data_IF_633943872037
#
_entry.id   IF_633943872037
#
_cell.length_a   1.000
_cell.length_b   1.000
_cell.length_c   1.000
_cell.angle_alpha   90.00
_cell.angle_beta   90.00
_cell.angle_gamma   90.00
#
_symmetry.space_group_name_H-M   'P 1'
#
loop_
_entity.id
_entity.type
_entity.pdbx_description
1 polymer ?
#
# COMPACT_ATOMS: atom_id res chain seq x y z
N UNK A 1 -18.40 19.39 -12.26
CA UNK A 1 -17.59 18.21 -12.52
C UNK A 1 -17.30 17.15 -11.82
N UNK A 2 -18.18 15.85 -11.56
CA UNK A 2 -18.07 14.58 -11.10
C UNK A 2 -16.36 14.00 -11.95
N UNK A 3 -15.80 13.61 -11.13
CA UNK A 3 -14.82 13.04 -11.56
C UNK A 3 -15.28 11.62 -12.05
N UNK A 4 -14.24 10.88 -13.41
CA UNK A 4 -14.41 9.82 -13.84
C UNK A 4 -14.42 8.98 -12.43
N UNK A 5 -14.72 8.27 -11.62
CA UNK A 5 -14.82 6.79 -11.11
C UNK A 5 -14.46 5.85 -11.81
N UNK A 6 -13.13 5.39 -11.60
CA UNK A 6 -12.61 4.55 -12.16
C UNK A 6 -12.82 3.35 -11.53
N UNK A 7 -13.80 2.51 -12.26
CA UNK A 7 -14.87 1.59 -12.18
C UNK A 7 -13.81 0.39 -12.40
N UNK A 8 -12.88 -0.44 -10.94
CA UNK A 8 -12.09 -1.34 -11.37
C UNK A 8 -12.64 -2.24 -12.69
N UNK A 9 -11.37 -2.72 -13.06
CA UNK A 9 -11.08 -3.57 -14.36
C UNK A 9 -10.76 -5.27 -13.35
N UNK A 10 -10.61 -4.74 -12.35
CA UNK A 10 -9.96 -6.41 -11.25
C UNK A 10 -10.56 -5.64 -9.93
N UNK A 11 -11.15 -6.58 -9.41
CA UNK A 11 -11.87 -6.93 -8.05
C UNK A 11 -11.11 -6.43 -6.74
N UNK A 12 -10.16 -6.86 -7.19
CA UNK A 12 -8.64 -6.60 -5.54
C UNK A 12 -7.96 -6.06 -6.24
N UNK A 13 -7.75 -4.87 -7.02
CA UNK A 13 -7.03 -4.05 -7.75
C UNK A 13 -6.64 -2.45 -6.85
N UNK A 14 -5.68 -1.91 -5.84
CA UNK A 14 -6.00 -0.35 -5.97
C UNK A 14 -4.95 0.12 -7.17
N UNK A 15 -5.54 1.17 -7.51
CA UNK A 15 -4.22 2.23 -8.31
C UNK A 15 -4.26 3.42 -7.77
N UNK A 16 -3.25 4.10 -7.11
CA UNK A 16 -2.55 5.17 -7.08
C UNK A 16 -1.93 6.25 -8.37
N UNK A 17 -2.37 7.20 -9.05
CA UNK A 17 -1.88 8.20 -9.91
C UNK A 17 -1.29 9.24 -9.66
N UNK A 18 -1.76 9.87 -8.06
CA UNK A 18 -1.46 11.02 -7.60
C UNK A 18 -0.39 10.66 -6.10
N UNK A 19 0.64 11.34 -6.32
CA UNK A 19 1.50 10.36 -5.39
C UNK A 19 2.04 12.38 -4.67
N UNK A 20 2.17 12.61 -3.75
CA UNK A 20 2.09 11.55 -2.27
C UNK A 20 0.46 11.44 -2.00
N UNK A 21 0.01 10.25 -1.83
CA UNK A 21 -1.36 9.20 -1.57
C UNK A 21 -1.57 9.60 -0.01
N UNK A 22 -0.58 9.71 0.80
CA UNK A 22 -0.69 9.66 2.12
C UNK A 22 -1.24 10.97 2.53
N UNK A 23 -2.23 10.81 3.13
CA UNK A 23 -2.79 12.25 3.92
C UNK A 23 -3.28 12.14 4.97
N UNK A 24 -2.35 13.25 5.65
CA UNK A 24 -2.02 13.43 6.92
C UNK A 24 -3.15 14.06 8.15
N UNK A 25 -3.70 13.17 8.59
CA UNK A 25 -5.10 13.73 9.39
C UNK A 25 -4.50 14.19 10.94
N UNK A 26 -3.34 14.34 11.30
CA UNK A 26 -3.02 14.58 12.39
C UNK A 26 -2.07 15.47 13.01
N UNK A 27 -2.30 16.13 13.85
CA UNK A 27 -1.05 17.40 14.04
C UNK A 27 0.10 16.53 14.94
N UNK A 28 1.07 17.93 14.82
CA UNK A 28 2.16 17.65 15.44
C UNK A 28 2.49 17.19 16.63
N UNK A 29 1.16 17.80 17.94
CA UNK A 29 0.77 17.85 19.44
C UNK A 29 0.34 16.15 19.21
N UNK A 30 -0.52 15.85 18.31
CA UNK A 30 -1.23 14.73 18.29
C UNK A 30 -0.37 13.43 18.47
N UNK A 31 0.79 13.70 17.10
CA UNK A 31 1.71 12.83 17.02
C UNK A 31 2.78 12.73 18.39
N UNK A 32 3.09 13.39 19.07
CA UNK A 32 3.57 13.20 20.17
C UNK A 32 2.66 12.42 21.51
N UNK A 33 1.82 13.05 21.68
CA UNK A 33 0.83 12.22 22.58
C UNK A 33 0.54 10.65 21.79
N UNK A 34 1.25 10.35 20.68
CA UNK A 34 0.66 8.95 21.18
C UNK A 34 1.80 7.80 21.29
N UNK A 35 2.83 8.99 22.29
CA UNK A 35 3.79 7.76 22.90
C UNK A 35 2.96 6.97 24.14
N UNK A 36 2.07 7.25 24.36
CA UNK A 36 1.35 6.36 25.45
C UNK A 36 0.89 4.93 25.44
N UNK A 37 0.50 5.31 23.33
CA UNK A 37 0.35 3.82 22.56
C UNK A 37 1.61 2.53 23.07
N UNK A 38 2.67 3.40 23.73
CA UNK A 38 3.73 2.54 23.47
C UNK A 38 3.90 1.66 24.84
N UNK A 39 4.78 0.47 24.56
CA UNK A 39 4.91 -0.26 26.26
C UNK A 39 6.51 0.27 26.29
N UNK A 40 7.18 -0.75 27.47
CA UNK A 40 8.42 -0.29 27.70
C UNK A 40 9.37 -0.42 26.77
N UNK A 41 9.08 -1.58 26.24
CA UNK A 41 9.95 -2.01 24.89
C UNK A 41 10.00 -1.01 23.99
N UNK A 42 9.40 0.20 23.95
CA UNK A 42 8.95 1.10 22.45
C UNK A 42 8.37 0.52 21.61
N UNK A 43 7.00 -0.85 21.80
CA UNK A 43 6.29 -1.69 20.90
C UNK A 43 4.80 -1.05 21.27
N UNK A 44 4.01 -1.28 19.83
CA UNK A 44 2.87 -0.98 20.21
C UNK A 44 2.07 -1.77 21.70
N UNK A 45 1.15 -1.62 22.18
CA UNK A 45 0.43 -1.59 23.57
C UNK A 45 -1.22 -2.28 22.84
N UNK A 46 -1.28 -3.32 22.26
CA UNK A 46 -2.94 -3.61 21.87
C UNK A 46 -3.60 -3.03 22.80
N UNK A 47 -3.74 -3.40 23.83
CA UNK A 47 -4.77 -2.66 24.97
C UNK A 47 -5.04 -0.97 24.92
N UNK A 48 -4.07 -0.15 25.27
CA UNK A 48 -3.66 0.92 24.74
C UNK A 48 -4.22 1.39 23.51
N UNK A 49 -4.10 0.83 22.45
CA UNK A 49 -4.46 1.45 20.89
C UNK A 49 -5.69 0.64 20.48
N UNK A 50 -5.99 0.00 21.48
CA UNK A 50 -7.90 -0.69 21.10
C UNK A 50 -8.85 0.85 21.94
N UNK A 51 -8.76 1.65 22.29
CA UNK A 51 -9.47 2.29 23.70
C UNK A 51 -8.91 3.61 22.55
N UNK A 52 -7.45 3.83 21.87
CA UNK A 52 -7.04 4.96 21.49
C UNK A 52 -8.40 5.84 20.36
N UNK A 53 -8.39 6.91 19.98
CA UNK A 53 -9.03 7.83 19.20
C UNK A 53 -8.72 7.68 17.74
N UNK A 54 -7.39 7.32 17.46
CA UNK A 54 -6.95 7.21 16.67
C UNK A 54 -7.52 5.99 15.66
N UNK A 55 -7.83 4.86 16.43
CA UNK A 55 -7.81 3.51 16.20
C UNK A 55 -8.87 3.47 15.36
N UNK A 56 -8.63 3.06 13.86
CA UNK A 56 -9.56 3.06 12.93
C UNK A 56 -9.90 1.30 12.27
N UNK A 57 -9.25 0.42 13.30
CA UNK A 57 -9.57 -1.12 12.57
C UNK A 57 -10.97 -1.55 13.27
N UNK A 58 -11.30 -1.17 14.54
CA UNK A 58 -12.12 -1.77 15.24
C UNK A 58 -13.44 -2.26 14.97
N UNK A 59 -14.13 -1.95 13.49
CA UNK A 59 -14.98 -2.81 12.42
C UNK A 59 -14.32 -4.33 11.83
N UNK A 60 -13.29 -4.35 11.74
CA UNK A 60 -12.85 -5.54 11.37
C UNK A 60 -12.84 -6.62 12.37
N UNK A 61 -12.79 -8.34 11.55
CA UNK A 61 -12.62 -9.15 12.71
C UNK A 61 -11.62 -9.34 13.57
N UNK A 62 -11.12 -9.84 14.81
CA UNK A 62 -10.54 -9.55 16.06
C UNK A 62 -9.22 -9.91 15.72
N UNK A 63 -9.08 -11.51 14.66
CA UNK A 63 -7.57 -11.82 14.67
C UNK A 63 -7.24 -11.08 13.39
N UNK A 64 -7.89 -10.18 12.48
CA UNK A 64 -7.07 -9.51 11.50
C UNK A 64 -6.90 -8.20 11.72
N UNK A 65 -7.88 -7.67 13.21
CA UNK A 65 -6.77 -6.81 14.34
C UNK A 65 -5.48 -6.72 14.64
N UNK A 66 -5.83 -7.93 15.37
CA UNK A 66 -4.32 -8.50 16.25
C UNK A 66 -3.18 -8.77 15.03
N UNK A 67 -3.52 -9.17 14.24
CA UNK A 67 -2.48 -9.74 13.17
C UNK A 67 -1.69 -8.02 12.34
N UNK A 68 -2.45 -7.20 12.50
CA UNK A 68 -2.57 -5.57 11.95
C UNK A 68 -1.41 -5.08 12.87
N UNK A 69 -1.71 -5.08 13.84
CA UNK A 69 -1.02 -4.83 15.05
C UNK A 69 0.44 -5.37 15.41
N UNK A 70 0.54 -6.42 15.14
CA UNK A 70 1.81 -7.35 14.93
C UNK A 70 2.73 -6.52 13.62
N UNK A 71 2.47 -6.46 12.39
CA UNK A 71 3.30 -6.13 11.59
C UNK A 71 3.10 -4.65 11.60
N UNK A 72 2.65 -3.81 12.96
CA UNK A 72 3.02 -2.32 12.66
C UNK A 72 4.58 -2.62 13.58
N UNK A 73 4.36 -3.34 15.02
CA UNK A 73 5.74 -3.79 15.81
C UNK A 73 6.76 -4.50 14.68
N UNK A 74 6.26 -5.59 14.02
CA UNK A 74 7.37 -5.57 13.13
C UNK A 74 8.26 -4.78 12.00
N UNK A 75 7.33 -3.91 11.57
CA UNK A 75 7.72 -2.36 10.62
C UNK A 75 8.72 -1.50 11.31
N UNK A 76 8.34 -1.59 12.81
CA UNK A 76 9.00 -0.80 13.72
C UNK A 76 10.49 -1.57 13.61
N UNK A 77 10.58 -2.66 14.00
CA UNK A 77 11.89 -3.16 14.10
C UNK A 77 12.63 -3.88 12.61
N UNK A 78 11.87 -3.73 11.52
CA UNK A 78 12.02 -4.48 10.40
C UNK A 78 13.75 -3.83 9.78
N UNK A 79 14.18 -2.75 9.76
CA UNK A 79 14.96 -2.19 9.00
C UNK A 79 14.86 -2.42 7.92
N UNK A 80 13.42 -1.42 7.49
CA UNK A 80 13.92 -1.51 5.79
C UNK A 80 13.29 0.10 5.17
N UNK A 81 13.62 0.73 6.44
CA UNK A 81 13.92 2.13 6.06
C UNK A 81 15.40 2.62 5.56
N UNK A 82 16.03 3.69 5.13
CA UNK A 82 17.16 4.63 5.28
C UNK A 82 17.68 5.26 5.82
N UNK A 83 16.64 5.66 6.86
CA UNK A 83 17.00 6.70 8.37
C UNK A 83 16.60 5.41 9.27
N UNK A 84 17.29 5.65 10.22
CA UNK A 84 17.53 5.08 11.31
C UNK A 84 16.07 5.23 11.94
N UNK A 85 15.11 4.22 12.80
CA UNK A 85 13.79 4.41 13.61
C UNK A 85 14.02 4.61 15.00
N UNK A 86 14.19 6.27 14.90
CA UNK A 86 14.39 6.53 16.21
C UNK A 86 13.04 7.29 16.69
N UNK A 87 12.61 7.29 18.06
CA UNK A 87 11.25 7.62 18.92
C UNK A 87 10.48 8.32 17.95
N UNK A 88 10.59 9.25 17.37
CA UNK A 88 9.85 10.58 16.66
C UNK A 88 9.64 9.71 15.10
N UNK A 89 10.42 8.67 14.87
CA UNK A 89 9.64 8.10 13.83
C UNK A 89 8.89 7.25 13.72
N UNK A 90 9.08 6.28 15.12
CA UNK A 90 8.11 4.94 15.26
C UNK A 90 6.55 5.63 15.68
N UNK A 91 6.70 6.85 15.91
CA UNK A 91 5.00 7.63 16.57
C UNK A 91 4.78 7.94 15.03
N UNK A 92 5.91 8.42 14.09
CA UNK A 92 5.04 8.05 12.91
C UNK A 92 4.86 7.60 12.30
N UNK A 93 5.28 5.97 11.99
CA UNK A 93 4.89 4.72 11.78
C UNK A 93 3.26 4.69 12.41
N UNK A 94 3.32 4.80 13.56
CA UNK A 94 1.90 4.41 14.07
C UNK A 94 1.27 5.27 13.52
N UNK A 95 1.23 6.59 13.93
CA UNK A 95 -0.28 7.43 13.40
C UNK A 95 -0.55 7.32 12.18
N UNK A 96 0.81 7.10 11.08
CA UNK A 96 0.11 7.25 9.76
C UNK A 96 -0.41 5.94 9.52
N UNK A 97 -0.25 4.73 9.97
CA UNK A 97 -1.14 2.95 10.08
C UNK A 97 -2.00 3.54 10.36
N UNK A 98 -2.30 4.01 11.75
CA UNK A 98 -3.80 4.11 12.48
C UNK A 98 -4.82 4.64 11.70
N UNK A 99 -4.32 6.19 11.05
CA UNK A 99 -5.23 7.06 10.85
C UNK A 99 -5.47 7.31 9.22
N UNK A 100 -4.76 5.86 8.46
CA UNK A 100 -4.86 5.23 6.89
C UNK A 100 -6.71 5.48 6.30
N UNK A 101 -6.43 5.69 5.36
CA UNK A 101 -7.35 6.33 4.40
C UNK A 101 -8.23 4.73 4.14
N UNK A 102 -9.99 4.99 4.60
CA UNK A 102 -10.75 3.92 4.43
C UNK A 102 -10.43 3.02 3.39
N UNK A 103 -10.08 3.78 2.18
CA UNK A 103 -10.07 2.93 0.94
C UNK A 103 -9.33 1.86 1.06
N UNK A 104 -7.52 2.19 1.35
CA UNK A 104 -6.98 1.20 1.76
C UNK A 104 -6.79 0.06 2.69
N UNK A 105 -7.76 0.47 4.05
CA UNK A 105 -8.07 -0.77 4.61
C UNK A 105 -9.03 -1.71 4.16
N UNK A 106 -9.80 -1.20 3.48
CA UNK A 106 -11.03 -2.21 2.60
C UNK A 106 -9.91 -2.85 1.62
N UNK A 107 -8.63 -2.52 1.03
CA UNK A 107 -8.00 -3.64 -0.08
C UNK A 107 -7.01 -4.71 1.30
N UNK A 108 -6.81 -4.24 2.48
CA UNK A 108 -6.48 -4.92 3.41
C UNK A 108 -7.43 -5.95 3.81
N UNK A 109 -8.84 -5.88 4.10
CA UNK A 109 -9.96 -6.29 4.44
C UNK A 109 -10.31 -7.66 3.71
N UNK A 110 -9.98 -7.64 2.27
CA UNK A 110 -9.64 -8.74 0.65
C UNK A 110 -9.09 -9.62 1.30
N UNK A 111 -8.04 -9.98 2.23
CA UNK A 111 -6.79 -10.74 2.30
C UNK A 111 -7.26 -11.89 3.30
N UNK A 112 -8.48 -11.37 4.18
CA UNK A 112 -9.50 -12.62 4.95
C UNK A 112 -9.78 -13.74 3.61
N UNK A 113 -9.98 -13.17 2.43
CA UNK A 113 -10.33 -14.19 1.11
C UNK A 113 -8.76 -15.26 0.71
N UNK A 114 -8.42 -16.27 1.08
CA UNK A 114 -7.43 -17.12 0.17
C UNK A 114 -7.25 -17.34 -1.11
N UNK A 115 -8.18 -16.76 -2.06
CA UNK A 115 -7.67 -17.15 -3.33
C UNK A 115 -7.37 -15.91 -3.81
N UNK A 116 -7.41 -14.89 -3.64
CA UNK A 116 -6.99 -13.46 -4.49
C UNK A 116 -6.09 -12.42 -3.23
N UNK A 117 -4.78 -12.26 -3.79
CA UNK A 117 -3.80 -11.31 -3.26
C UNK A 117 -3.99 -10.06 -3.53
N UNK A 118 -4.27 -9.06 -2.58
CA UNK A 118 -4.24 -7.61 -2.76
C UNK A 118 -3.45 -7.03 -3.45
N UNK A 119 -3.70 -6.34 -4.81
CA UNK A 119 -2.75 -5.45 -5.00
C UNK A 119 -3.08 -4.17 -5.15
N UNK A 120 -1.27 -2.97 -5.25
CA UNK A 120 -1.28 -2.12 -4.86
C UNK A 120 -0.75 -1.58 -5.86
N UNK A 121 -1.23 -0.92 -6.99
CA UNK A 121 -0.06 -0.09 -8.05
C UNK A 121 -0.27 1.42 -8.06
N UNK A 122 0.84 1.95 -7.85
CA UNK A 122 1.40 3.36 -7.65
C UNK A 122 2.03 3.76 -8.70
N UNK A 123 1.39 4.94 -9.35
CA UNK A 123 2.11 5.61 -10.75
C UNK A 123 2.64 7.00 -11.03
N UNK A 124 3.57 7.15 -10.38
CA UNK A 124 4.57 8.05 -10.00
C UNK A 124 4.82 8.62 -11.36
N UNK A 125 4.43 9.72 -11.67
CA UNK A 125 4.83 9.86 -13.06
C UNK A 125 4.81 11.47 -12.89
N UNK A 126 5.14 12.31 -11.90
CA UNK A 126 5.22 14.01 -11.80
C UNK A 126 6.43 14.04 -11.18
N UNK A 127 7.23 14.86 -10.62
CA UNK A 127 8.02 15.60 -10.36
C UNK A 127 8.11 15.65 -8.41
N UNK A 128 6.88 15.83 -7.85
CA UNK A 128 6.66 15.56 -7.02
C UNK A 128 6.52 13.86 -6.67
N UNK A 129 7.25 13.72 -5.56
CA UNK A 129 7.25 11.69 -5.61
C UNK A 129 6.69 11.23 -4.04
N UNK A 130 6.97 10.61 -3.89
CA UNK A 130 6.67 9.78 -2.19
C UNK A 130 6.93 11.06 -1.69
N UNK A 131 6.19 10.82 -0.50
CA UNK A 131 6.83 11.24 0.82
C UNK A 131 7.32 10.05 2.18
N UNK A 132 7.76 10.52 3.10
CA UNK A 132 8.41 9.34 3.98
C UNK A 132 6.76 8.87 4.55
N UNK A 133 5.39 8.92 4.76
CA UNK A 133 4.15 8.85 4.89
C UNK A 133 4.28 7.56 3.94
N UNK A 134 3.92 7.66 2.64
CA UNK A 134 4.26 6.59 1.36
C UNK A 134 4.77 5.73 1.54
N UNK A 135 6.03 6.02 1.84
CA UNK A 135 6.77 5.16 2.36
C UNK A 135 6.59 4.44 3.46
N UNK A 136 6.28 4.73 4.55
CA UNK A 136 5.47 3.59 5.47
C UNK A 136 4.48 2.90 5.18
N UNK A 137 3.45 3.13 4.63
CA UNK A 137 2.76 2.50 3.93
C UNK A 137 2.24 1.70 2.74
N UNK A 138 3.74 2.00 1.89
CA UNK A 138 3.98 0.85 1.62
C UNK A 138 5.03 -0.13 1.91
N UNK A 139 5.98 0.07 2.63
CA UNK A 139 6.64 -0.91 3.70
C UNK A 139 5.77 -1.88 4.29
N UNK A 140 4.87 -1.22 4.92
CA UNK A 140 3.91 -1.83 5.90
C UNK A 140 2.77 -3.05 4.80
N UNK A 141 2.26 -2.66 3.60
CA UNK A 141 0.84 -3.14 3.08
C UNK A 141 2.31 -4.40 2.56
N UNK A 142 3.69 -4.48 2.26
CA UNK A 142 4.82 -5.68 1.91
C UNK A 142 4.67 -6.44 2.86
N UNK A 143 5.06 -5.90 4.30
CA UNK A 143 4.83 -6.83 5.18
C UNK A 143 3.63 -7.66 5.78
N UNK A 144 2.43 -6.77 5.13
CA UNK A 144 0.80 -7.86 5.26
C UNK A 144 0.99 -8.66 4.14
N UNK A 145 1.62 -8.68 3.09
CA UNK A 145 1.44 -9.52 1.98
C UNK A 145 0.70 -9.54 1.14
N UNK A 146 0.83 -7.98 0.83
CA UNK A 146 0.23 -7.09 -0.43
C UNK A 146 1.47 -7.07 -1.40
N UNK A 147 0.57 -7.41 -2.66
CA UNK A 147 1.44 -7.44 -4.13
C UNK A 147 1.09 -5.74 -4.62
N UNK A 148 2.79 -5.36 -4.15
CA UNK A 148 3.38 -3.87 -4.30
C UNK A 148 3.30 -3.57 -5.97
N UNK A 149 3.10 -2.68 -6.55
CA UNK A 149 3.79 -2.42 -7.98
C UNK A 149 3.75 -0.77 -8.69
N UNK A 150 5.15 -0.63 -8.43
CA UNK A 150 5.67 1.24 -8.62
C UNK A 150 5.58 0.90 -9.95
N UNK A 151 4.98 2.00 -10.42
CA UNK A 151 6.15 2.53 -12.53
C UNK A 151 5.93 4.11 -11.99
N UNK A 152 7.37 4.22 -12.71
CA UNK A 152 7.80 4.92 -12.71
C UNK A 152 8.61 5.48 -14.00
N UNK A 153 7.84 6.02 -14.56
CA UNK A 153 7.84 6.67 -16.18
C UNK A 153 9.30 7.39 -16.14
N UNK A 154 9.38 8.18 -15.20
CA UNK A 154 10.33 9.04 -15.10
C UNK A 154 11.21 8.71 -14.77
N UNK A 155 13.30 9.48 -14.73
CA UNK A 155 14.10 8.78 -13.93
C UNK A 155 14.60 9.80 -12.75
N UNK A 156 13.29 10.24 -12.18
CA UNK A 156 13.48 10.84 -11.15
C UNK A 156 14.28 9.81 -9.44
N UNK A 157 14.26 10.30 -8.73
CA UNK A 157 14.69 9.59 -7.50
C UNK A 157 13.02 9.84 -6.76
N UNK A 158 12.50 7.89 -6.47
CA UNK A 158 11.43 7.63 -5.94
C UNK A 158 11.18 7.05 -4.23
N UNK A 159 10.63 5.97 -4.81
CA UNK A 159 10.66 5.17 -3.18
C UNK A 159 11.88 4.54 -2.74
N UNK A 160 13.38 4.59 -3.48
CA UNK A 160 14.30 4.32 -3.67
C UNK A 160 15.31 5.55 -2.79
N UNK A 161 14.40 6.86 -2.38
CA UNK A 161 14.80 7.53 -0.97
C UNK A 161 14.75 7.14 0.45
N UNK A 162 13.78 6.24 0.29
CA UNK A 162 13.14 5.87 1.72
C UNK A 162 13.57 4.61 2.22
N UNK A 163 13.30 3.71 1.17
CA UNK A 163 13.26 1.99 1.26
C UNK A 163 14.88 1.35 0.88
N UNK A 164 15.65 0.70 2.13
CA UNK A 164 16.82 0.33 1.36
C UNK A 164 16.80 -0.77 0.34
N UNK A 165 17.52 -0.10 -0.77
CA UNK A 165 17.69 -1.08 -2.34
C UNK A 165 17.44 -2.43 -2.67
N UNK A 166 17.87 -3.31 -1.25
CA UNK A 166 17.91 -4.35 -1.09
C UNK A 166 16.44 -5.52 -1.25
N UNK A 167 15.90 -4.09 -0.66
CA UNK A 167 13.98 -4.78 -0.47
C UNK A 167 13.19 -4.57 -2.11
N UNK A 168 13.68 -3.51 -2.88
CA UNK A 168 13.52 -3.55 -4.03
C UNK A 168 13.97 -4.16 -5.46
N UNK A 169 12.78 -4.76 -6.05
CA UNK A 169 13.08 -5.82 -7.33
C UNK A 169 12.91 -4.83 -8.59
N UNK A 170 13.82 -3.82 -8.84
CA UNK A 170 14.02 -2.76 -9.94
C UNK A 170 14.03 -3.11 -11.30
N UNK A 171 12.89 -2.94 -12.01
CA UNK A 171 13.21 -3.47 -13.73
C UNK A 171 13.35 -1.77 -14.43
N UNK A 172 14.69 -1.90 -14.90
CA UNK A 172 14.41 -0.15 -15.75
C UNK A 172 14.78 -0.45 -17.17
N UNK A 173 13.76 -0.28 -17.71
CA UNK A 173 13.23 -0.14 -19.38
C UNK A 173 13.95 0.45 -19.92
N UNK A 174 14.87 0.45 -21.34
CA UNK A 174 16.04 1.39 -21.91
C UNK A 174 15.86 2.64 -22.27
N UNK A 175 14.12 3.18 -22.42
CA UNK A 175 13.19 4.01 -22.81
C UNK A 175 12.78 4.91 -21.87
N UNK A 176 12.84 6.22 -21.33
CA UNK A 176 12.19 6.33 -20.50
C UNK A 176 10.99 7.90 -20.88
N UNK A 177 10.16 7.96 -20.30
CA UNK A 177 8.99 9.07 -21.18
C UNK A 177 8.50 10.38 -19.92
N UNK A 178 8.73 11.13 -19.56
CA UNK A 178 8.64 12.18 -19.14
C UNK A 178 6.64 12.39 -19.59
N UNK A 179 6.19 13.01 -17.93
CA UNK A 179 5.24 13.13 -17.66
C UNK A 179 4.28 12.34 -19.04
N UNK A 180 4.28 10.99 -19.07
CA UNK A 180 3.55 9.85 -19.46
C UNK A 180 2.28 9.50 -18.06
N UNK A 181 1.26 10.33 -19.14
CA UNK A 181 -0.56 9.94 -18.48
C UNK A 181 -0.41 8.45 -18.36
N UNK A 182 -0.81 8.19 -17.29
CA UNK A 182 -1.15 6.53 -17.31
C UNK A 182 -2.89 6.70 -18.66
N UNK A 183 -2.42 5.86 -19.59
CA UNK A 183 -3.61 5.26 -20.29
C UNK A 183 -5.57 5.15 -19.74
N UNK A 184 -5.76 5.34 -20.20
CA UNK A 184 -7.25 4.97 -19.54
C UNK A 184 -7.30 3.22 -19.69
N UNK A 185 -7.32 2.36 -18.00
CA UNK A 185 -7.73 1.29 -18.76
C UNK A 185 -8.72 0.56 -19.37
N UNK A 186 -9.77 0.74 -19.59
CA UNK A 186 -10.70 1.06 -20.58
C UNK A 186 -10.66 1.01 -21.56
N UNK A 187 -9.62 1.66 -22.36
CA UNK A 187 -9.07 1.52 -23.87
C UNK A 187 -7.86 0.61 -24.19
N UNK A 188 -7.66 -0.21 -23.27
CA UNK A 188 -6.26 -1.57 -23.52
C UNK A 188 -7.62 -2.70 -23.76
N UNK A 189 -7.15 -2.95 -24.69
CA UNK A 189 -8.16 -4.31 -25.45
C UNK A 189 -7.70 -4.81 -23.95
N UNK A 190 -8.60 -5.76 -23.66
CA UNK A 190 -8.29 -7.35 -23.11
C UNK A 190 -7.99 -8.09 -23.74
N UNK A 191 -6.62 -9.10 -23.35
CA UNK A 191 -6.20 -10.26 -24.01
C UNK A 191 -7.76 -11.23 -24.43
N UNK A 192 -8.32 -11.28 -25.71
CA UNK A 192 -9.33 -11.93 -25.65
C UNK A 192 -9.38 -13.76 -25.54
N UNK A 193 -9.73 -14.20 -24.43
CA UNK A 193 -9.64 -15.41 -24.06
C UNK A 193 -9.22 -16.51 -25.47
N UNK A 194 -9.22 -16.75 -26.56
CA UNK A 194 -8.50 -17.49 -27.33
C UNK A 194 -10.01 -18.28 -27.58
N UNK A 195 -11.13 -18.10 -28.56
CA UNK A 195 -12.05 -18.27 -28.96
C UNK A 195 -11.86 -19.89 -29.23
N UNK A 196 -12.16 -20.46 -28.38
CA UNK A 196 -12.32 -21.78 -28.51
C UNK A 196 -13.07 -22.51 -29.69
N UNK A 197 -12.62 -22.65 -30.74
CA UNK A 197 -13.15 -22.56 -31.98
C UNK A 197 -14.07 -23.86 -32.11
N UNK A 198 -15.44 -24.03 -33.20
CA UNK A 198 -16.37 -24.67 -32.67
C UNK A 198 -16.17 -26.26 -33.41
N UNK A 199 -14.37 -26.68 -32.91
CA UNK A 199 -13.77 -27.62 -33.31
C UNK A 199 -13.13 -27.95 -31.97
N UNK A 200 -12.95 -27.03 -31.29
CA UNK A 200 -11.67 -27.69 -29.73
C UNK A 200 -12.98 -28.97 -29.26
N UNK A 201 -14.41 -28.72 -29.51
CA UNK A 201 -15.69 -29.36 -28.87
C UNK A 201 -15.55 -31.05 -29.61
N UNK A 202 -14.79 -31.06 -30.47
CA UNK A 202 -14.73 -32.50 -31.20
C UNK A 202 -13.68 -33.33 -30.51
N UNK A 203 -12.78 -32.58 -30.66
CA UNK A 203 -11.77 -33.31 -29.89
C UNK A 203 -11.22 -33.97 -28.45
N UNK A 204 -12.23 -33.70 -27.48
CA UNK A 204 -12.26 -33.80 -26.20
C UNK A 204 -13.25 -34.90 -25.74
N UNK A 205 -13.40 -36.26 -26.83
CA UNK A 205 -13.94 -37.73 -26.50
C UNK A 205 -13.15 -38.71 -26.96
N UNK A 206 -12.12 -39.07 -26.53
CA UNK A 206 -11.54 -40.02 -26.45
C UNK A 206 -11.01 -40.35 -24.93
#
# INVERSE_FOLDING_TARGET
>A
MARPQNTCLFSHTKIIQDVPFTQISYTKQELYQTDYLLNEDGLLDESKVWKSRHYRFGYLKEPLQHFLMVKINELIDSGMFLVTVDEKFKLKIIMTILTMEESLIKLIEVFDYPQEIPKLIVYDHEKESFSENDSILLAYFNLIGLDVVIFTPTNYRTIEQYIKPSLLDVHQLPLVKYDLALPLLSSIPTPTTPKLGLLSRFFNRR
#
